data_IF_139088279735
#
_entry.id   IF_139088279735
#
_cell.length_a   1.000
_cell.length_b   1.000
_cell.length_c   1.000
_cell.angle_alpha   90.00
_cell.angle_beta   90.00
_cell.angle_gamma   90.00
#
_symmetry.space_group_name_H-M   'P 1'
#
loop_
_entity.id
_entity.type
_entity.pdbx_description
1 polymer ?
#
# COMPACT_ATOMS: atom_id res chain seq x y z
N UNK A 1 1.91 -31.18 2.84
CA UNK A 1 1.95 -30.17 1.86
C UNK A 1 0.94 -29.11 1.88
N UNK A 2 1.56 -27.92 1.74
CA UNK A 2 1.21 -26.57 2.20
C UNK A 2 0.67 -25.98 1.04
N UNK A 3 -0.69 -25.91 0.36
CA UNK A 3 -1.25 -25.67 -0.79
C UNK A 3 -1.83 -23.85 -0.21
N UNK A 4 -0.88 -22.90 -0.86
CA UNK A 4 -1.31 -21.53 -0.96
C UNK A 4 -2.46 -21.65 -1.57
N UNK A 5 -3.74 -21.22 -1.48
CA UNK A 5 -4.60 -20.61 -2.20
C UNK A 5 -4.72 -18.81 -2.34
N UNK A 6 -4.65 -18.30 -3.52
CA UNK A 6 -5.15 -16.75 -3.68
C UNK A 6 -6.32 -16.76 -2.82
N UNK A 7 -6.48 -15.77 -2.59
CA UNK A 7 -7.74 -15.20 -1.68
C UNK A 7 -8.64 -14.16 -2.28
N UNK A 8 -7.35 -13.08 -3.16
CA UNK A 8 -7.59 -12.30 -3.99
C UNK A 8 -6.60 -11.36 -5.03
N UNK A 9 -7.16 -11.48 -5.76
CA UNK A 9 -6.28 -10.84 -7.13
C UNK A 9 -6.87 -9.20 -7.50
N UNK A 10 -6.00 -8.39 -7.67
CA UNK A 10 -6.24 -7.30 -7.43
C UNK A 10 -5.26 -6.67 -8.85
N UNK A 11 -6.35 -6.44 -9.85
CA UNK A 11 -6.29 -5.50 -11.13
C UNK A 11 -5.85 -4.12 -11.23
N UNK A 12 -4.25 -4.03 -10.57
CA UNK A 12 -4.19 -2.51 -9.72
C UNK A 12 -3.60 -2.30 -11.17
N UNK A 13 -2.36 -2.97 -11.79
CA UNK A 13 -1.44 -2.15 -12.71
C UNK A 13 -1.33 -2.56 -13.66
N UNK A 14 -1.22 -1.60 -15.31
CA UNK A 14 -1.32 -1.89 -16.19
C UNK A 14 0.35 -2.35 -16.79
N UNK A 15 1.30 -2.61 -16.10
CA UNK A 15 2.71 -3.41 -16.38
C UNK A 15 3.23 -3.33 -15.00
N UNK A 16 4.63 -4.23 -15.13
CA UNK A 16 4.81 -4.67 -13.76
C UNK A 16 5.20 -3.94 -12.76
N UNK A 17 4.56 -4.58 -11.89
CA UNK A 17 4.61 -4.58 -10.30
C UNK A 17 5.88 -4.40 -9.42
N UNK A 18 6.83 -3.13 -9.28
CA UNK A 18 8.49 -3.34 -9.31
C UNK A 18 8.20 -3.89 -7.56
N UNK A 19 7.22 -2.88 -6.93
CA UNK A 19 7.58 -2.99 -5.49
C UNK A 19 5.94 -2.80 -5.06
N UNK A 20 6.09 -3.89 -3.95
CA UNK A 20 4.70 -4.02 -2.90
C UNK A 20 5.17 -3.88 -1.48
N UNK A 21 4.60 -2.64 -0.48
CA UNK A 21 4.77 -2.64 1.09
C UNK A 21 3.26 -2.49 1.33
N UNK A 22 3.87 -3.37 2.37
CA UNK A 22 2.44 -3.59 3.37
C UNK A 22 2.60 -2.78 4.73
N UNK A 23 1.64 -1.57 5.25
CA UNK A 23 1.55 -0.83 6.36
C UNK A 23 0.54 -1.48 7.23
N UNK A 24 1.12 -1.68 8.73
CA UNK A 24 -0.34 -1.21 9.79
C UNK A 24 0.39 -0.73 10.52
N UNK A 25 -0.59 0.56 10.47
CA UNK A 25 -0.83 1.59 11.47
C UNK A 25 -1.12 1.19 13.12
N UNK A 26 -0.10 0.96 13.71
CA UNK A 26 -0.20 0.52 15.21
C UNK A 26 -0.03 1.94 15.93
N UNK A 27 -1.01 2.96 15.54
CA UNK A 27 -0.93 3.97 16.48
C UNK A 27 -1.30 3.66 17.45
N UNK A 28 -0.29 3.35 18.96
CA UNK A 28 -0.19 3.27 20.48
C UNK A 28 -0.73 4.55 21.00
N UNK A 29 -1.07 5.24 20.66
CA UNK A 29 -0.97 6.92 21.30
C UNK A 29 -2.16 6.54 22.57
N UNK A 30 -2.43 5.59 22.71
CA UNK A 30 -3.56 5.40 23.81
C UNK A 30 -5.12 5.86 23.99
N UNK A 31 -5.11 5.83 22.98
CA UNK A 31 -6.63 6.65 22.41
C UNK A 31 -7.17 5.68 20.69
N UNK A 32 -8.00 5.00 21.11
CA UNK A 32 -8.51 4.01 20.26
C UNK A 32 -7.56 3.29 19.39
N UNK A 33 -8.28 2.31 19.14
CA UNK A 33 -8.24 0.86 18.15
C UNK A 33 -8.23 0.95 16.92
N UNK A 34 -7.83 1.91 16.14
CA UNK A 34 -8.07 2.19 14.80
C UNK A 34 -6.77 2.01 14.05
N UNK A 35 -6.02 0.45 13.98
CA UNK A 35 -5.36 -0.33 13.45
C UNK A 35 -5.50 -0.29 12.37
N UNK A 36 -5.22 0.71 11.09
CA UNK A 36 -5.87 0.67 9.77
C UNK A 36 -4.46 -0.27 8.80
N UNK A 37 -4.90 -1.09 7.84
CA UNK A 37 -3.91 -1.76 7.52
C UNK A 37 -4.30 -1.00 5.87
N UNK A 38 -2.87 -0.64 5.51
CA UNK A 38 -2.84 0.09 4.14
C UNK A 38 -1.71 -1.06 3.15
N UNK A 39 -2.25 -0.84 1.95
CA UNK A 39 -1.52 -1.87 0.95
C UNK A 39 -1.01 -0.97 0.20
N UNK A 40 0.61 -0.57 -0.36
CA UNK A 40 0.60 0.25 -1.64
C UNK A 40 1.52 -0.63 -2.46
N UNK A 41 1.26 -0.31 -3.49
CA UNK A 41 1.58 -1.20 -5.05
C UNK A 41 2.34 -0.27 -5.88
N UNK A 42 3.32 -0.60 -6.49
CA UNK A 42 3.77 0.63 -7.68
C UNK A 42 4.32 -0.37 -8.69
N UNK A 43 4.75 0.10 -9.98
CA UNK A 43 4.46 0.01 -11.39
C UNK A 43 5.59 0.59 -12.04
N UNK A 44 5.83 0.18 -13.19
CA UNK A 44 6.48 0.50 -14.06
C UNK A 44 5.67 1.34 -15.52
N UNK A 45 4.46 1.18 -14.90
CA UNK A 45 3.35 2.38 -15.29
C UNK A 45 3.22 3.65 -14.56
N UNK A 46 4.34 3.98 -13.88
CA UNK A 46 4.16 5.18 -13.65
C UNK A 46 3.15 5.79 -12.21
N UNK A 47 2.30 4.30 -11.85
CA UNK A 47 1.39 4.74 -10.91
C UNK A 47 1.66 4.04 -9.79
N UNK A 48 1.19 4.71 -8.58
CA UNK A 48 0.97 4.19 -7.27
C UNK A 48 0.19 3.98 -6.42
N UNK A 49 -0.28 3.26 -6.15
CA UNK A 49 -1.60 2.36 -6.27
C UNK A 49 -1.34 2.36 -3.79
N UNK A 50 -2.79 2.80 -3.47
CA UNK A 50 -2.80 2.37 -2.12
C UNK A 50 -4.11 1.99 -1.77
N UNK A 51 -3.75 0.64 -1.32
CA UNK A 51 -5.38 -0.35 -0.94
C UNK A 51 -5.41 -0.27 0.15
N UNK A 52 -6.65 -0.58 0.79
CA UNK A 52 -6.90 -0.76 2.40
C UNK A 52 -6.63 -2.23 2.42
N UNK A 53 -6.39 -2.44 3.63
CA UNK A 53 -5.74 -4.14 3.69
C UNK A 53 -7.05 -4.89 3.82
N UNK A 54 -8.12 -4.33 4.64
CA UNK A 54 -9.33 -4.97 5.37
C UNK A 54 -10.24 -5.16 3.88
N UNK A 55 -10.42 -4.28 3.32
CA UNK A 55 -11.51 -4.85 2.11
C UNK A 55 -10.86 -4.90 0.65
N UNK A 56 -9.35 -4.62 0.73
CA UNK A 56 -8.49 -4.20 -0.55
C UNK A 56 -8.88 -3.68 -1.76
N UNK A 57 -9.33 -2.10 -1.07
CA UNK A 57 -10.13 -1.20 -2.04
C UNK A 57 -9.37 -0.55 -2.37
N UNK A 58 -9.19 0.17 -3.76
CA UNK A 58 -8.31 1.44 -3.88
C UNK A 58 -8.90 2.27 -2.85
N UNK A 59 -7.66 3.11 -2.15
CA UNK A 59 -8.04 4.00 -1.41
C UNK A 59 -7.30 5.63 -2.04
N UNK A 60 -6.59 5.00 -2.88
CA UNK A 60 -5.55 6.88 -3.48
C UNK A 60 -4.96 6.05 -4.74
N UNK A 61 -4.87 6.46 -6.06
CA UNK A 61 -4.43 6.69 -7.12
C UNK A 61 -2.74 7.62 -6.83
N UNK A 62 -1.99 7.62 -6.88
CA UNK A 62 -0.99 8.62 -7.12
C UNK A 62 -0.24 8.48 -8.24
N UNK A 63 -0.96 9.80 -9.37
CA UNK A 63 -0.54 9.24 -10.41
C UNK A 63 0.51 10.56 -10.67
N UNK A 64 1.44 10.51 -11.60
CA UNK A 64 2.50 12.04 -11.39
C UNK A 64 3.73 11.67 -11.56
N UNK A 65 4.54 10.13 -11.76
CA UNK A 65 5.75 9.75 -11.97
C UNK A 65 5.69 9.41 -13.25
N UNK A 66 6.07 10.37 -14.37
CA UNK A 66 6.69 10.20 -15.62
C UNK A 66 7.48 9.44 -16.29
N UNK A 67 7.72 8.20 -15.31
CA UNK A 67 8.54 6.95 -15.88
C UNK A 67 8.58 5.86 -14.54
N UNK A 68 9.06 5.00 -15.05
CA UNK A 68 9.03 3.44 -14.03
C UNK A 68 9.61 3.89 -12.85
N UNK A 69 8.37 3.57 -11.98
CA UNK A 69 8.53 3.64 -10.81
C UNK A 69 9.70 2.30 -10.01
N UNK A 70 10.63 2.43 -10.00
CA UNK A 70 11.47 1.52 -9.13
C UNK A 70 10.91 0.69 -7.38
N UNK A 71 10.69 1.65 -6.97
CA UNK A 71 10.35 1.36 -5.59
C UNK A 71 9.58 2.34 -4.58
N UNK A 72 8.68 2.26 -3.72
CA UNK A 72 7.73 2.96 -2.71
C UNK A 72 8.46 2.75 -1.20
N UNK A 73 8.67 3.53 -0.38
CA UNK A 73 9.10 3.14 0.61
C UNK A 73 8.01 4.42 1.90
N UNK A 74 7.95 3.66 2.92
CA UNK A 74 6.64 4.19 3.83
C UNK A 74 7.29 4.90 4.83
N UNK A 75 6.87 5.70 5.19
CA UNK A 75 7.59 6.73 6.54
C UNK A 75 6.91 6.19 7.58
N UNK A 76 7.21 5.55 8.89
CA UNK A 76 6.62 5.81 9.54
C UNK A 76 7.21 6.76 10.78
N UNK A 77 6.75 8.32 10.18
CA UNK A 77 6.99 9.44 10.64
C UNK A 77 5.82 9.49 11.44
N UNK A 78 5.71 9.51 12.92
CA UNK A 78 4.97 10.23 13.63
C UNK A 78 4.92 11.90 13.69
N UNK A 79 3.85 12.15 13.05
CA UNK A 79 3.40 13.60 12.82
C UNK A 79 3.45 14.01 14.49
N UNK A 80 4.37 14.69 15.14
CA UNK A 80 4.18 15.20 16.37
C UNK A 80 4.02 16.86 15.51
N UNK A 81 2.88 16.96 15.61
CA UNK A 81 2.43 18.15 15.75
C UNK A 81 3.16 19.08 16.77
N UNK A 82 4.23 20.23 16.17
CA UNK A 82 4.39 21.13 17.17
C UNK A 82 3.99 22.02 15.93
#
# INVERSE_FOLDING_TARGET
MRTLRSIYSIAGHSSLVSDVKYKKDTRTDGVGKDAGLYLSTVGYDGCVKIWSGDDYRLIKNLEGHEGKVMGVDIANGKRKKS
#
